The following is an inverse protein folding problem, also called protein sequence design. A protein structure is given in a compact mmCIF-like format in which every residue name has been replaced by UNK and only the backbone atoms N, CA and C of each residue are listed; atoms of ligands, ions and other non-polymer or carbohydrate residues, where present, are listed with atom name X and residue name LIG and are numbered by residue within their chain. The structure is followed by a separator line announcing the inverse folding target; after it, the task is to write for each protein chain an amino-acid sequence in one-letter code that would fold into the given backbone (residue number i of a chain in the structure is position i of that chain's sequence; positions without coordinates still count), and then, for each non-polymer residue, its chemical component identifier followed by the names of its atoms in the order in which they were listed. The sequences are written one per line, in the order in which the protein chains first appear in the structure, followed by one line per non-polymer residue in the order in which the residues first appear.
data_IF_543299023210
#
_entry.id   IF_543299023210
#
_cell.length_a   1.000
_cell.length_b   1.000
_cell.length_c   1.000
_cell.angle_alpha   90.00
_cell.angle_beta   90.00
_cell.angle_gamma   90.00
#
_symmetry.space_group_name_H-M   'P 1'
#
loop_
_entity.id
_entity.type
_entity.pdbx_description
1 polymer ?
#
# COMPACT_ATOMS: atom_id res chain seq x y z
N UNK A 1 9.38 -12.56 -11.14
CA UNK A 1 10.76 -13.03 -11.24
C UNK A 1 11.05 -12.46 -12.60
N UNK A 2 10.53 -13.25 -13.62
CA UNK A 2 11.23 -13.03 -15.24
C UNK A 2 11.36 -11.66 -15.56
N UNK A 3 9.54 -11.06 -15.26
CA UNK A 3 9.59 -9.25 -15.57
C UNK A 3 10.40 -8.52 -15.21
N UNK A 4 10.84 -9.05 -13.60
CA UNK A 4 11.80 -8.08 -12.67
C UNK A 4 13.00 -7.70 -13.44
N UNK A 5 13.84 -9.13 -13.48
CA UNK A 5 15.28 -8.75 -14.30
C UNK A 5 15.14 -8.98 -16.31
N UNK A 6 13.94 -8.38 -17.03
CA UNK A 6 13.99 -8.01 -17.77
C UNK A 6 14.21 -6.72 -18.50
N UNK A 7 13.75 -6.09 -17.73
CA UNK A 7 14.20 -4.39 -17.38
C UNK A 7 13.48 -3.67 -16.35
N UNK A 8 14.46 -2.75 -16.00
CA UNK A 8 14.22 -2.23 -14.54
C UNK A 8 13.01 -1.21 -14.78
N UNK A 9 12.44 -1.81 -13.88
CA UNK A 9 10.66 -1.67 -13.95
C UNK A 9 10.31 -1.15 -11.77
N UNK A 10 9.59 0.14 -11.87
CA UNK A 10 8.96 0.29 -10.73
C UNK A 10 7.77 -0.33 -10.73
N UNK A 11 7.19 -1.12 -9.63
CA UNK A 11 5.81 -2.01 -9.41
C UNK A 11 4.87 -1.62 -8.46
N UNK A 12 3.88 -1.31 -8.66
CA UNK A 12 3.07 -0.87 -8.09
C UNK A 12 2.37 -1.84 -7.10
N UNK A 13 2.32 -1.82 -5.93
CA UNK A 13 1.00 -2.86 -5.35
C UNK A 13 0.13 -2.02 -4.50
N UNK A 14 -1.31 -2.06 -4.21
CA UNK A 14 -2.06 -1.76 -3.96
C UNK A 14 -2.66 -2.51 -2.82
N UNK A 15 -1.85 -2.41 -1.74
CA UNK A 15 -1.80 -2.93 -0.47
C UNK A 15 -1.28 -2.52 0.50
N UNK A 16 -1.40 -2.42 2.09
CA UNK A 16 -0.33 -2.03 2.99
C UNK A 16 0.66 -3.19 3.30
N UNK A 17 1.98 -2.79 2.77
CA UNK A 17 2.84 -3.58 3.55
C UNK A 17 3.18 -4.13 4.73
N UNK A 18 2.88 -3.45 5.67
CA UNK A 18 2.56 -3.55 7.02
C UNK A 18 1.72 -2.93 7.74
N UNK A 19 1.02 -3.28 9.07
CA UNK A 19 0.38 -2.72 9.95
C UNK A 19 1.24 -1.55 10.32
N UNK A 20 0.25 -0.40 10.78
CA UNK A 20 1.18 0.59 11.74
C UNK A 20 1.75 0.41 13.12
N UNK A 21 2.73 0.44 13.38
CA UNK A 21 3.52 0.46 14.81
C UNK A 21 3.95 1.51 15.44
N UNK A 22 4.49 2.47 14.79
CA UNK A 22 5.39 3.70 15.24
C UNK A 22 4.31 4.64 16.70
N UNK A 23 3.12 4.21 16.37
CA UNK A 23 2.03 4.60 17.85
C UNK A 23 2.31 3.83 19.20
N UNK A 24 2.43 2.86 18.89
CA UNK A 24 2.56 1.82 19.93
C UNK A 24 3.74 0.35 20.32
N UNK A 25 4.24 0.84 19.31
CA UNK A 25 5.52 -0.39 19.60
C UNK A 25 5.52 -1.13 19.05
N UNK A 26 4.32 -1.60 18.52
CA UNK A 26 4.07 -3.26 18.62
C UNK A 26 2.97 -3.29 16.98
N UNK A 27 2.79 -4.31 16.46
CA UNK A 27 1.79 -4.35 15.48
C UNK A 27 0.56 -4.68 16.17
N UNK A 28 0.88 -5.80 16.72
CA UNK A 28 -0.06 -6.39 17.88
C UNK A 28 -0.02 -6.16 19.17
N UNK A 29 -0.17 -5.35 19.91
CA UNK A 29 -0.01 -4.69 20.95
C UNK A 29 -0.56 -6.09 22.23
N UNK A 30 0.21 -6.57 23.33
CA UNK A 30 0.10 -7.10 24.21
C UNK A 30 0.49 -8.80 23.89
N UNK A 31 0.60 -9.21 22.43
CA UNK A 31 1.15 -10.04 22.11
C UNK A 31 2.80 -10.30 22.08
N UNK A 32 3.31 -11.44 22.80
CA UNK A 32 4.70 -12.31 23.11
C UNK A 32 4.60 -12.78 21.40
N UNK A 33 6.48 -12.48 21.16
CA UNK A 33 6.75 -13.14 19.85
C UNK A 33 6.53 -12.61 19.06
N UNK A 34 5.49 -11.45 18.83
CA UNK A 34 5.09 -10.58 17.91
C UNK A 34 6.65 -9.59 17.00
N UNK A 35 7.08 -10.23 15.66
CA UNK A 35 8.30 -9.39 15.37
C UNK A 35 7.41 -7.66 15.04
N UNK A 36 9.11 -6.85 15.50
CA UNK A 36 8.89 -5.72 15.48
C UNK A 36 9.31 -5.05 14.06
N UNK A 37 9.89 -5.99 12.83
CA UNK A 37 10.35 -5.30 11.73
C UNK A 37 9.43 -5.68 10.38
N UNK A 38 9.45 -5.23 9.36
CA UNK A 38 8.20 -5.31 8.68
C UNK A 38 8.29 -7.11 8.21
N UNK A 39 9.63 -7.33 7.71
CA UNK A 39 10.02 -7.94 6.85
C UNK A 39 10.37 -9.42 7.71
N UNK A 40 10.42 -9.69 9.23
CA UNK A 40 9.66 -10.92 10.24
C UNK A 40 8.78 -10.88 10.50
N UNK A 41 8.04 -9.64 10.08
CA UNK A 41 6.54 -9.55 10.45
C UNK A 41 5.60 -10.13 9.28
N UNK A 42 6.15 -10.09 8.10
CA UNK A 42 5.94 -11.04 6.61
C UNK A 42 5.90 -12.27 6.94
N UNK A 43 7.30 -12.76 7.24
CA UNK A 43 7.16 -14.06 7.41
C UNK A 43 6.49 -14.51 8.78
N UNK A 44 6.01 -14.06 9.91
CA UNK A 44 5.14 -14.32 10.80
C UNK A 44 4.21 -14.81 10.47
N UNK A 45 3.85 -13.85 9.29
CA UNK A 45 2.37 -13.64 8.96
C UNK A 45 2.59 -14.90 7.93
N UNK A 46 2.94 -15.30 7.41
CA UNK A 46 3.10 -16.37 6.47
C UNK A 46 3.68 -17.94 7.38
N UNK A 47 3.94 -17.54 8.32
CA UNK A 47 3.92 -19.00 9.16
C UNK A 47 2.76 -19.06 9.71
N UNK A 48 1.76 -18.09 10.10
CA UNK A 48 1.13 -18.60 10.82
C UNK A 48 0.04 -18.44 10.18
N UNK A 49 -0.71 -18.25 8.85
CA UNK A 49 -1.60 -18.47 7.89
C UNK A 49 -1.47 -19.48 7.24
N UNK A 50 -1.97 -20.22 7.48
CA UNK A 50 -1.99 -21.99 6.81
C UNK A 50 -3.17 -21.94 5.29
N UNK A 51 -3.59 -20.88 5.07
CA UNK A 51 -4.60 -20.63 4.27
C UNK A 51 -3.71 -20.86 2.97
N UNK A 52 -4.46 -21.18 1.75
CA UNK A 52 -4.30 -21.24 0.44
C UNK A 52 -4.23 -20.30 -0.20
N UNK A 53 -3.28 -20.52 -1.89
CA UNK A 53 -3.61 -18.95 -2.59
C UNK A 53 -3.02 -17.93 -1.68
N UNK A 54 -2.16 -17.45 -1.15
CA UNK A 54 -1.56 -16.75 -0.49
C UNK A 54 -2.67 -16.10 0.48
N UNK A 55 -3.56 -16.79 0.96
CA UNK A 55 -4.85 -16.11 1.85
C UNK A 55 -4.11 -15.44 2.95
N UNK A 56 -4.83 -14.85 4.31
CA UNK A 56 -4.71 -14.79 5.16
C UNK A 56 -5.82 -15.07 6.49
N UNK A 57 -6.94 -15.14 5.90
CA UNK A 57 -7.91 -15.13 6.67
C UNK A 57 -7.54 -15.98 7.84
N UNK A 58 -7.21 -17.21 8.19
CA UNK A 58 -7.18 -17.78 9.54
C UNK A 58 -5.95 -17.03 10.11
N UNK A 59 -5.22 -16.01 10.17
CA UNK A 59 -4.29 -15.36 10.94
C UNK A 59 -5.42 -14.27 11.56
N UNK A 60 -5.94 -13.16 10.73
CA UNK A 60 -7.23 -12.43 11.48
C UNK A 60 -8.07 -12.83 11.98
N UNK A 61 -8.69 -13.80 11.09
CA UNK A 61 -10.14 -14.61 11.81
C UNK A 61 -9.75 -15.59 12.92
N UNK A 62 -8.46 -16.25 13.42
CA UNK A 62 -8.70 -17.19 14.60
C UNK A 62 -7.25 -16.88 15.45
N UNK A 63 -6.33 -16.37 14.95
CA UNK A 63 -4.90 -16.75 15.22
C UNK A 63 -4.89 -15.58 16.19
N UNK A 64 -5.23 -14.20 15.25
CA UNK A 64 -4.74 -13.12 16.37
C UNK A 64 -5.94 -12.08 16.34
N UNK A 65 -7.47 -13.07 16.62
CA UNK A 65 -8.44 -12.46 16.21
C UNK A 65 -8.86 -10.64 16.53
N UNK A 66 -8.48 -10.94 18.19
CA UNK A 66 -8.74 -9.64 19.09
C UNK A 66 -8.21 -8.49 18.79
N UNK A 67 -7.17 -8.17 17.42
CA UNK A 67 -6.89 -7.07 16.77
C UNK A 67 -7.64 -6.77 15.71
N UNK A 68 -8.63 -7.78 15.31
CA UNK A 68 -8.96 -6.87 13.72
C UNK A 68 -10.42 -6.50 14.29
N UNK A 69 -11.58 -5.75 13.78
CA UNK A 69 -12.39 -5.45 13.72
C UNK A 69 -13.56 -5.65 12.62
N UNK A 70 -14.31 -6.84 12.76
CA UNK A 70 -15.17 -7.59 11.72
C UNK A 70 -16.85 -7.37 12.12
N UNK A 71 -16.80 -6.47 13.10
CA UNK A 71 -18.21 -6.26 13.60
C UNK A 71 -18.52 -5.28 14.70
N UNK A 72 -20.25 -4.93 14.96
CA UNK A 72 -19.78 -4.19 15.96
C UNK A 72 -19.86 -4.80 17.55
N UNK A 73 -20.02 -6.33 17.12
CA UNK A 73 -19.77 -7.70 18.00
C UNK A 73 -18.89 -7.52 18.71
N UNK A 74 -17.54 -7.02 17.75
CA UNK A 74 -16.47 -6.47 18.50
C UNK A 74 -15.71 -5.26 19.49
N UNK A 75 -17.19 -4.69 19.61
CA UNK A 75 -16.87 -3.16 20.76
C UNK A 75 -16.68 -2.19 19.51
N UNK A 76 -16.36 -1.15 20.15
CA UNK A 76 -16.49 0.10 19.11
C UNK A 76 -14.77 0.14 18.22
N UNK A 77 -15.29 0.62 16.85
CA UNK A 77 -14.44 0.55 15.62
C UNK A 77 -13.59 1.02 16.19
N UNK A 78 -13.37 2.76 16.37
CA UNK A 78 -12.13 3.57 16.78
C UNK A 78 -11.28 2.83 17.86
N UNK A 79 -11.42 1.95 18.44
CA UNK A 79 -10.36 1.17 19.62
C UNK A 79 -9.18 0.26 18.67
N UNK A 80 -9.66 0.17 17.66
CA UNK A 80 -9.09 -1.36 16.51
C UNK A 80 -8.82 -0.13 15.30
N UNK A 81 -9.28 0.60 14.48
CA UNK A 81 -8.91 1.73 13.74
C UNK A 81 -7.46 2.38 14.25
N UNK A 82 -6.35 1.64 13.19
CA UNK A 82 -4.78 2.53 13.81
C UNK A 82 -4.31 3.24 11.93
N UNK A 83 -3.59 3.81 12.39
CA UNK A 83 -3.23 4.52 11.08
C UNK A 83 -1.41 4.62 10.97
N UNK A 84 -0.94 5.03 10.05
CA UNK A 84 0.75 5.04 9.80
C UNK A 84 0.56 6.04 9.90
N UNK A 85 1.88 6.84 9.90
CA UNK A 85 2.70 8.01 9.85
C UNK A 85 2.28 8.75 8.43
N UNK A 86 2.68 7.88 7.51
CA UNK A 86 1.95 8.07 6.17
C UNK A 86 0.99 8.33 5.89
N UNK A 87 -0.11 7.57 6.61
CA UNK A 87 -1.60 8.18 6.12
C UNK A 87 -1.89 9.10 6.84
N UNK A 88 -1.35 9.77 8.48
CA UNK A 88 -1.65 10.44 9.08
C UNK A 88 -1.36 11.90 7.99
N UNK A 89 0.24 11.88 7.44
CA UNK A 89 0.16 12.79 6.94
C UNK A 89 -0.47 13.33 5.55
N UNK A 90 -0.78 12.31 4.81
CA UNK A 90 -2.20 12.25 3.61
C UNK A 90 -3.19 12.78 4.15
N UNK A 91 -3.79 12.41 5.46
CA UNK A 91 -5.01 12.89 5.89
C UNK A 91 -4.88 14.53 6.40
N UNK A 92 -3.87 15.25 7.07
CA UNK A 92 -3.37 16.51 6.94
C UNK A 92 -3.36 17.25 5.99
N UNK A 93 -3.11 16.35 4.59
CA UNK A 93 -3.09 16.90 3.31
C UNK A 93 -4.27 17.42 2.93
N UNK A 94 -5.47 16.49 2.80
CA UNK A 94 -6.58 16.77 3.04
C UNK A 94 -7.02 15.11 2.32
N UNK A 95 -6.45 14.35 2.35
CA UNK A 95 -6.44 12.82 1.87
C UNK A 95 -7.91 12.01 3.12
N UNK A 96 -9.26 12.64 2.97
CA UNK A 96 -10.11 12.08 4.13
C UNK A 96 -10.65 10.12 4.01
N UNK A 97 -9.40 9.24 3.10
CA UNK A 97 -10.19 8.18 3.15
C UNK A 97 -8.54 6.90 3.17
N UNK A 98 -7.26 7.04 3.95
CA UNK A 98 -7.13 5.90 4.15
C UNK A 98 -7.92 4.79 5.04
N UNK A 99 -7.70 3.55 5.10
CA UNK A 99 -8.27 2.35 5.21
C UNK A 99 -6.95 1.65 6.16
N UNK A 100 -7.72 1.34 7.77
CA UNK A 100 -7.30 0.88 8.86
C UNK A 100 -6.72 -0.77 8.15
N UNK A 101 -5.47 -1.49 8.20
CA UNK A 101 -4.95 -2.58 8.31
C UNK A 101 -5.86 -3.48 8.99
N UNK A 102 -6.53 -3.30 10.50
CA UNK A 102 -7.30 -3.70 11.71
C UNK A 102 -7.92 -3.26 10.94
N UNK A 103 -9.18 -2.64 10.20
CA UNK A 103 -10.86 -2.90 9.40
C UNK A 103 -10.87 -3.89 8.71
N UNK A 104 -11.30 -4.85 9.36
CA UNK A 104 -12.07 -5.90 8.34
C UNK A 104 -13.11 -6.26 7.78
N UNK A 105 -14.13 -5.22 8.12
CA UNK A 105 -15.34 -4.75 7.21
C UNK A 105 -15.57 -4.28 6.53
N UNK A 106 -16.20 -4.67 5.44
CA UNK A 106 -17.17 -4.53 4.21
C UNK A 106 -16.51 -4.57 2.95
N UNK A 107 -16.82 -3.93 2.00
CA UNK A 107 -16.11 -4.41 0.42
C UNK A 107 -14.70 -3.50 0.27
N UNK A 108 -14.39 -2.87 1.23
CA UNK A 108 -12.36 -2.42 1.42
C UNK A 108 -11.52 -3.56 1.79
N UNK A 109 -11.82 -4.51 2.56
CA UNK A 109 -11.55 -5.68 2.97
C UNK A 109 -9.85 -5.25 2.65
N UNK A 110 -9.18 -3.77 2.98
CA UNK A 110 -8.16 -3.85 3.14
C UNK A 110 -7.04 -4.54 3.71
N UNK A 111 -7.67 -4.93 5.26
CA UNK A 111 -6.52 -5.82 5.99
C UNK A 111 -6.86 -7.29 5.32
N UNK A 112 -7.50 -7.80 4.87
CA UNK A 112 -7.55 -8.97 4.04
C UNK A 112 -6.60 -9.42 3.19
N UNK A 113 -6.64 -8.43 2.48
CA UNK A 113 -5.68 -8.15 1.07
C UNK A 113 -4.26 -7.51 1.18
N UNK A 114 -4.04 -6.93 2.47
CA UNK A 114 -3.19 -6.60 2.96
C UNK A 114 -1.89 -7.98 3.59
N UNK A 115 -3.10 -8.34 4.56
CA UNK A 115 -1.83 -9.36 5.24
C UNK A 115 -1.64 -11.15 3.99
N UNK A 116 -2.37 -10.88 3.33
CA UNK A 116 -2.21 -11.71 1.76
C UNK A 116 -0.99 -11.43 0.77
N UNK A 117 -1.12 -10.04 0.64
CA UNK A 117 0.16 -9.34 0.19
C UNK A 117 1.95 -9.65 0.95
N UNK A 118 1.61 -9.39 2.32
CA UNK A 118 2.56 -9.84 3.23
C UNK A 118 2.91 -10.90 2.82
N UNK A 119 2.50 -12.00 2.77
CA UNK A 119 2.52 -13.76 2.15
C UNK A 119 3.35 -13.64 0.71
N UNK A 120 3.06 -12.47 0.46
CA UNK A 120 3.78 -12.40 -0.56
C UNK A 120 5.11 -11.95 -0.86
N UNK A 121 4.94 -10.21 -0.34
CA UNK A 121 6.30 -10.18 0.20
C UNK A 121 6.99 -10.65 0.67
N UNK A 122 7.03 -11.39 1.26
CA UNK A 122 7.79 -12.62 2.21
C UNK A 122 8.30 -13.55 1.16
N UNK A 123 7.63 -13.91 -0.12
CA UNK A 123 7.97 -14.80 -1.36
C UNK A 123 9.09 -14.24 -2.00
N UNK A 124 8.72 -12.88 -2.39
CA UNK A 124 9.77 -12.13 -3.38
C UNK A 124 10.71 -11.34 -2.52
N UNK A 125 10.97 -11.55 -1.25
CA UNK A 125 12.03 -10.70 -0.61
C UNK A 125 13.13 -11.32 -0.67
N UNK A 126 13.93 -10.30 -0.98
CA UNK A 126 15.76 -10.89 -1.40
C UNK A 126 15.69 -11.01 -3.12
N UNK A 127 14.48 -11.51 -3.79
CA UNK A 127 14.60 -11.76 -5.13
C UNK A 127 14.50 -9.93 -5.96
N UNK A 128 13.45 -9.15 -5.64
CA UNK A 128 13.40 -7.68 -5.67
C UNK A 128 13.35 -7.04 -5.13
N UNK A 129 13.65 -5.77 -4.80
CA UNK A 129 13.86 -4.40 -3.88
C UNK A 129 12.17 -4.15 -3.65
N UNK A 130 12.21 -3.99 -2.24
CA UNK A 130 11.15 -3.91 -1.77
C UNK A 130 11.32 -2.37 -1.29
N UNK A 131 10.33 -1.51 -1.72
CA UNK A 131 10.37 0.25 -0.74
C UNK A 131 9.69 0.52 0.05
N UNK A 132 9.61 1.30 0.78
CA UNK A 132 11.31 1.48 1.80
C UNK A 132 12.24 0.38 2.58
N UNK A 133 11.52 -1.22 2.37
CA UNK A 133 12.27 -1.36 3.59
C UNK A 133 14.06 -2.13 3.03
N UNK A 134 13.59 -1.86 1.29
CA UNK A 134 14.96 -1.69 0.65
C UNK A 134 15.86 -0.65 0.20
N UNK A 135 16.91 -0.32 0.13
CA UNK A 135 17.41 0.92 -0.76
C UNK A 135 17.19 0.30 -2.41
N UNK A 136 16.68 1.47 -2.87
CA UNK A 136 16.47 0.99 -4.58
C UNK A 136 18.02 1.83 -5.01
N UNK A 137 18.59 0.43 -6.00
CA UNK A 137 19.95 1.11 -6.80
C UNK A 137 19.34 1.79 -8.30
N UNK A 138 20.07 2.10 -9.30
CA UNK A 138 20.01 2.96 -10.06
C UNK A 138 19.79 1.37 -10.98
N UNK A 139 19.19 1.39 -12.17
CA UNK A 139 19.01 0.29 -12.81
C UNK A 139 18.37 -1.22 -12.29
N UNK A 140 17.96 -0.77 -11.45
CA UNK A 140 16.88 -2.26 -10.60
C UNK A 140 15.61 -2.33 -10.58
N UNK A 141 15.07 -3.30 -10.97
CA UNK A 141 13.75 -3.38 -10.35
C UNK A 141 13.40 -3.12 -8.88
N UNK A 142 12.26 -2.66 -8.50
CA UNK A 142 11.49 -2.38 -7.15
C UNK A 142 10.29 -2.50 -7.63
N UNK A 143 9.75 -2.68 -5.84
CA UNK A 143 8.31 -2.75 -5.77
C UNK A 143 7.88 -1.79 -4.52
N UNK A 144 7.36 -0.68 -4.82
CA UNK A 144 6.39 0.12 -3.85
C UNK A 144 4.88 0.08 -3.58
N UNK A 145 4.65 0.39 -2.32
CA UNK A 145 3.21 -0.12 -2.16
C UNK A 145 2.76 1.45 -2.32
N UNK A 146 1.53 1.50 -2.96
CA UNK A 146 0.31 2.52 -3.82
C UNK A 146 -0.39 3.09 -3.83
N UNK A 147 -1.00 4.06 -3.37
CA UNK A 147 -2.43 4.41 -3.65
C UNK A 147 -2.69 5.66 -4.60
N UNK A 148 -3.34 4.66 -5.86
CA UNK A 148 -4.05 5.54 -6.52
C UNK A 148 -4.26 7.24 -6.72
N UNK A 149 -5.36 7.13 -5.85
CA UNK A 149 -5.78 8.18 -5.64
C UNK A 149 -4.74 9.61 -5.35
N UNK A 150 -3.66 9.14 -4.48
CA UNK A 150 -2.52 10.31 -4.50
C UNK A 150 -1.87 11.03 -5.50
N UNK A 151 -1.74 10.29 -6.37
CA UNK A 151 -1.02 10.48 -8.03
C UNK A 151 -2.76 11.68 -8.57
N UNK A 152 -3.79 11.83 -8.47
CA UNK A 152 -4.63 12.18 -8.97
C UNK A 152 -4.47 13.46 -8.00
N UNK A 153 -4.32 13.33 -6.98
CA UNK A 153 -4.13 14.59 -5.81
C UNK A 153 -2.92 15.13 -6.10
N UNK A 154 -2.02 14.79 -6.28
CA UNK A 154 -0.86 15.50 -6.50
C UNK A 154 -0.51 16.14 -7.73
N UNK A 155 -1.32 15.93 -8.81
CA UNK A 155 -1.93 16.49 -10.12
C UNK A 155 -3.30 17.44 -10.35
N UNK A 156 -3.09 17.73 -8.74
CA UNK A 156 -4.12 19.08 -8.86
C UNK A 156 -5.89 18.26 -8.84
N UNK A 157 -5.87 17.67 -9.29
CA UNK A 157 -7.19 17.10 -9.54
C UNK A 157 -7.99 15.97 -8.37
N UNK A 158 -9.88 16.30 -7.99
CA UNK A 158 -10.13 15.61 -7.04
C UNK A 158 -10.08 14.66 -6.28
N UNK A 159 -9.37 13.70 -7.21
CA UNK A 159 -8.96 12.42 -6.38
C UNK A 159 -10.40 11.36 -6.55
N UNK A 160 -11.05 11.66 -7.41
CA UNK A 160 -12.53 10.99 -7.68
C UNK A 160 -11.94 9.49 -8.35
N UNK A 161 -13.06 8.74 -8.27
CA UNK A 161 -12.55 7.43 -9.14
C UNK A 161 -13.22 8.22 -10.63
N UNK A 162 -12.41 7.87 -11.78
CA UNK A 162 -12.62 8.06 -13.39
C UNK A 162 -13.57 6.70 -13.72
N UNK A 163 -14.47 6.78 -14.57
CA UNK A 163 -15.19 5.86 -15.54
C UNK A 163 -15.45 6.07 -17.33
N UNK A 164 -14.40 7.26 -17.54
CA UNK A 164 -14.43 8.38 -18.93
C UNK A 164 -12.87 8.35 -19.54
N UNK A 165 -13.27 8.01 -20.90
CA UNK A 165 -11.82 8.15 -21.17
C UNK A 165 -11.88 9.85 -21.31
N UNK A 166 -12.54 10.77 -21.18
CA UNK A 166 -12.48 11.80 -21.20
C UNK A 166 -11.84 12.35 -19.89
N UNK A 167 -12.44 11.61 -18.81
CA UNK A 167 -11.52 12.21 -17.43
C UNK A 167 -10.04 11.45 -17.32
N UNK A 168 -10.38 10.38 -17.90
CA UNK A 168 -9.26 9.61 -17.69
C UNK A 168 -7.80 10.49 -18.56
N UNK A 169 -8.46 10.81 -19.77
CA UNK A 169 -7.06 11.76 -20.47
C UNK A 169 -6.66 12.83 -20.41
N UNK A 170 -7.95 13.70 -19.26
CA UNK A 170 -7.50 14.88 -18.40
C UNK A 170 -6.67 14.49 -17.10
N UNK A 171 -6.82 13.53 -16.55
CA UNK A 171 -5.76 13.15 -15.84
C UNK A 171 -4.40 12.59 -16.22
N UNK A 172 -4.44 12.00 -17.28
CA UNK A 172 -3.34 11.69 -17.64
C UNK A 172 -2.21 13.05 -18.78
N UNK A 173 -3.25 14.01 -19.29
CA UNK A 173 -2.69 15.35 -19.39
C UNK A 173 -2.06 15.64 -18.04
N UNK A 174 -2.80 16.11 -17.11
CA UNK A 174 -1.99 16.58 -15.79
C UNK A 174 -0.91 15.98 -15.11
N UNK A 175 -0.82 14.68 -15.21
CA UNK A 175 -0.29 13.79 -15.04
C UNK A 175 1.52 13.91 -15.81
N UNK A 176 1.44 14.77 -17.21
CA UNK A 176 2.70 14.76 -17.97
C UNK A 176 2.68 13.18 -18.76
N UNK A 177 1.11 12.98 -19.16
CA UNK A 177 1.00 11.85 -19.77
C UNK A 177 0.65 11.80 -21.41
N UNK A 178 1.13 10.86 -22.35
CA UNK A 178 0.14 10.90 -23.54
C UNK A 178 -1.36 10.69 -23.28
N UNK A 179 -2.11 10.88 -23.74
CA UNK A 179 -3.55 10.28 -23.67
C UNK A 179 -3.83 9.11 -23.98
N UNK A 180 -4.26 7.84 -23.47
CA UNK A 180 -5.06 6.47 -23.44
C UNK A 180 -5.76 6.46 -24.57
N UNK A 181 -5.26 5.58 -26.05
CA UNK A 181 -5.87 5.19 -27.11
C UNK A 181 -6.97 4.18 -27.19
N UNK A 182 -8.12 4.09 -25.98
CA UNK A 182 -9.00 3.26 -25.80
C UNK A 182 -9.65 3.02 -26.59
N UNK A 183 -10.29 2.31 -27.54
CA UNK A 183 -11.27 1.97 -27.97
C UNK A 183 -12.72 1.63 -27.30
N UNK A 184 -12.63 1.96 -26.27
CA UNK A 184 -13.99 1.59 -25.06
C UNK A 184 -13.79 2.43 -23.96
N UNK A 185 -14.82 2.99 -23.35
CA UNK A 185 -14.84 3.88 -22.03
C UNK A 185 -14.52 2.09 -21.03
N UNK A 186 -13.09 3.25 -19.78
CA UNK A 186 -12.40 2.61 -19.06
C UNK A 186 -13.64 2.11 -17.87
N UNK A 187 -13.57 1.32 -17.23
CA UNK A 187 -14.10 1.05 -16.00
C UNK A 187 -12.54 2.04 -14.72
N UNK A 188 -13.51 1.60 -13.42
CA UNK A 188 -12.03 2.49 -12.49
C UNK A 188 -11.05 1.81 -11.95
N UNK A 189 -10.98 0.28 -12.23
CA UNK A 189 -9.51 -0.76 -12.03
C UNK A 189 -9.21 -0.37 -13.59
N UNK A 190 -9.01 -0.25 -14.46
CA UNK A 190 -8.62 0.39 -15.59
C UNK A 190 -8.06 1.59 -15.71
N UNK A 191 -8.89 2.93 -14.92
CA UNK A 191 -8.35 3.95 -15.26
C UNK A 191 -7.59 4.19 -13.92
N UNK A 192 -7.78 3.12 -13.07
CA UNK A 192 -6.90 3.36 -11.83
C UNK A 192 -5.06 3.10 -12.13
N UNK A 193 -5.60 2.09 -12.42
CA UNK A 193 -3.82 1.55 -13.42
C UNK A 193 -3.03 2.15 -14.06
N UNK A 194 -3.75 2.82 -14.90
CA UNK A 194 -3.14 3.40 -16.03
C UNK A 194 -2.89 5.39 -15.54
N UNK A 195 -3.47 5.37 -14.35
CA UNK A 195 -3.40 6.73 -13.59
C UNK A 195 -2.36 6.56 -12.74
N UNK A 196 -2.42 5.49 -12.34
CA UNK A 196 -1.11 4.61 -10.71
C UNK A 196 -0.02 4.81 -11.31
N UNK A 197 0.08 4.41 -12.84
CA UNK A 197 1.73 3.66 -13.61
C UNK A 197 1.97 5.40 -14.32
N UNK A 198 1.01 6.26 -14.71
CA UNK A 198 1.66 7.52 -15.01
C UNK A 198 1.61 8.56 -14.04
N UNK A 199 1.13 8.10 -12.88
CA UNK A 199 1.36 8.98 -11.70
C UNK A 199 2.93 8.49 -10.98
N UNK A 200 2.94 7.44 -10.95
CA UNK A 200 4.09 6.93 -9.97
C UNK A 200 5.38 7.56 -11.48
N UNK A 201 5.06 7.44 -12.82
CA UNK A 201 6.48 8.05 -13.90
C UNK A 201 6.59 9.44 -13.19
N UNK A 202 5.41 10.44 -13.31
CA UNK A 202 5.37 11.93 -12.79
C UNK A 202 6.22 11.49 -11.15
N UNK A 203 5.79 10.95 -10.38
CA UNK A 203 6.54 11.28 -9.26
C UNK A 203 7.66 10.89 -8.96
N UNK A 204 8.58 10.01 -9.48
CA UNK A 204 9.50 10.16 -10.17
C UNK A 204 10.58 11.31 -9.94
N UNK A 205 9.65 12.57 -10.65
CA UNK A 205 10.58 13.14 -10.95
C UNK A 205 10.73 14.07 -9.78
N UNK A 206 9.73 13.79 -8.85
CA UNK A 206 10.09 14.59 -7.01
C UNK A 206 11.08 14.66 -6.46
N UNK A 207 11.76 15.90 -6.09
CA UNK A 207 13.14 15.84 -5.49
C UNK A 207 13.02 14.67 -3.88
N UNK A 208 11.73 14.34 -3.43
CA UNK A 208 11.61 13.19 -2.48
C UNK A 208 11.30 12.40 -2.78
N UNK A 209 10.96 12.13 -4.01
CA UNK A 209 10.17 10.77 -4.67
C UNK A 209 10.54 9.29 -3.07
N UNK A 210 12.10 9.07 -3.07
CA UNK A 210 12.57 7.81 -2.15
C UNK A 210 12.71 8.71 -1.08
N UNK A 211 12.80 9.61 -0.62
CA UNK A 211 12.75 10.29 0.78
C UNK A 211 12.02 11.25 0.61
N UNK A 212 10.56 10.93 0.85
CA UNK A 212 9.73 12.13 1.36
C UNK A 212 9.95 12.37 3.10
N UNK A 213 9.62 13.84 3.06
CA UNK A 213 9.89 14.56 4.38
C UNK A 213 8.89 13.92 5.36
N UNK A 214 9.23 12.81 6.80
CA UNK A 214 8.63 11.97 7.65
C UNK A 214 8.99 10.94 7.51
N UNK A 215 9.35 10.24 6.31
CA UNK A 215 10.03 8.99 6.33
C UNK A 215 11.17 8.60 7.10
N UNK A 216 11.47 8.22 8.25
CA UNK A 216 12.64 8.06 9.15
C UNK A 216 13.10 6.21 8.82
N UNK A 217 14.30 6.37 9.34
CA UNK A 217 15.19 4.90 9.36
C UNK A 217 14.37 4.05 9.66
N UNK A 218 13.77 4.39 10.64
CA UNK A 218 12.75 3.38 11.44
C UNK A 218 11.60 2.97 11.13
N UNK A 219 10.91 4.00 10.53
CA UNK A 219 9.84 3.59 9.99
C UNK A 219 9.66 2.70 8.43
N UNK A 220 10.79 3.50 7.90
CA UNK A 220 11.56 2.10 6.68
C UNK A 220 11.19 0.82 6.80
N UNK A 221 11.77 0.62 7.76
CA UNK A 221 11.95 -0.77 8.80
C UNK A 221 10.70 -1.35 9.52
N UNK A 222 9.74 -0.73 9.88
CA UNK A 222 8.75 -1.31 10.97
C UNK A 222 7.46 -0.96 9.73
N UNK A 223 6.74 0.16 9.29
CA UNK A 223 5.15 0.31 8.76
C UNK A 223 5.48 0.81 7.57
N UNK A 224 6.90 1.16 7.19
CA UNK A 224 6.90 1.77 5.37
C UNK A 224 6.25 3.29 5.02
N UNK A 225 5.88 2.98 4.13
CA UNK A 225 5.57 4.61 3.56
C UNK A 225 4.86 3.73 1.70
N UNK A 226 3.85 5.03 1.75
CA UNK A 226 2.76 4.88 0.53
C UNK A 226 3.65 5.81 -0.41
N UNK A 227 4.09 4.98 -1.26
CA UNK A 227 4.82 6.04 -2.75
C UNK A 227 4.05 6.74 -3.13
N UNK A 228 4.14 8.17 -3.74
CA UNK A 228 3.86 9.61 -4.12
C UNK A 228 2.68 10.24 -2.79
N UNK A 229 3.06 9.95 -1.49
CA UNK A 229 2.88 10.87 -0.33
C UNK A 229 4.19 11.51 -0.36
N UNK A 230 4.27 13.06 -0.16
CA UNK A 230 5.07 13.67 0.40
C UNK A 230 5.20 15.09 0.85
#
# INVERSE_FOLDING_TARGET
MVEAAREPTLFGFDFSFAPPFAERGAYLPGETGVPENARDFWAYVDAKAPDEDLGAASFLEAVHRRHFYFGIADGVKADFVRFRQCDHRLNQAGGRKTASAYDAIGAAQVAKASFAGMRLLHRISGRVAIWPMDPILPGQSAVSEIYTRIYLRNAGLSGAKLRTRTDLNLALKALGSPPARLRFEPDDHQTDALVTAAGMRAHLRHPHAFTPPGLSPELARTEGWTFGIV
#
